data_IF_218619062569
#
_entry.id   IF_218619062569
#
_cell.length_a   1.000
_cell.length_b   1.000
_cell.length_c   1.000
_cell.angle_alpha   90.00
_cell.angle_beta   90.00
_cell.angle_gamma   90.00
#
_symmetry.space_group_name_H-M   'P 1'
#
loop_
_entity.id
_entity.type
_entity.pdbx_description
1 polymer ?
#
# COMPACT_ATOMS: atom_id res chain seq x y z
N UNK A 1 4.73 -4.54 -16.42
CA UNK A 1 3.49 -4.41 -15.91
C UNK A 1 4.19 -3.21 -14.50
N UNK A 2 3.63 -2.04 -14.63
CA UNK A 2 4.28 -0.71 -13.53
C UNK A 2 3.91 -1.08 -12.53
N UNK A 3 4.15 -1.43 -10.98
CA UNK A 3 4.17 -1.57 -9.50
C UNK A 3 3.40 -0.77 -9.32
N UNK A 4 3.69 1.07 -9.91
CA UNK A 4 3.63 1.88 -9.22
C UNK A 4 2.08 1.89 -9.92
N UNK A 5 1.70 1.64 -11.14
CA UNK A 5 0.48 2.13 -11.47
C UNK A 5 -0.89 0.80 -11.06
N UNK A 6 -0.28 -0.14 -10.65
CA UNK A 6 -1.16 -1.48 -10.28
C UNK A 6 -1.71 -1.31 -8.91
N UNK A 7 -0.44 -0.65 -7.69
CA UNK A 7 -0.52 -0.65 -6.39
C UNK A 7 -1.89 0.79 -6.72
N UNK A 8 -1.54 2.02 -7.07
CA UNK A 8 -2.33 3.34 -7.41
C UNK A 8 -4.09 2.83 -7.67
N UNK A 9 -3.91 1.86 -9.03
CA UNK A 9 -5.34 1.65 -9.45
C UNK A 9 -6.38 0.73 -8.16
N UNK A 10 -5.55 0.20 -7.63
CA UNK A 10 -5.92 -0.90 -6.51
C UNK A 10 -6.16 -0.30 -5.08
N UNK A 11 -5.35 0.96 -4.81
CA UNK A 11 -5.97 1.76 -3.80
C UNK A 11 -6.91 2.80 -4.16
N UNK A 12 -7.04 3.76 -5.27
CA UNK A 12 -8.30 4.18 -5.61
C UNK A 12 -9.75 3.29 -5.88
N UNK A 13 -9.78 2.38 -6.07
CA UNK A 13 -10.75 1.34 -5.42
C UNK A 13 -11.47 1.36 -3.61
N UNK A 14 -10.52 2.28 -3.16
CA UNK A 14 -10.96 2.45 -1.53
C UNK A 14 -10.26 0.99 -0.57
N UNK A 15 -9.31 0.05 -1.60
CA UNK A 15 -8.85 -1.15 -1.24
C UNK A 15 -8.08 -0.57 -0.59
N UNK A 16 -7.58 -1.31 0.69
CA UNK A 16 -6.00 -1.11 1.16
C UNK A 16 -4.95 -2.78 1.03
N UNK A 17 -3.75 -2.23 1.59
CA UNK A 17 -2.82 -3.66 1.29
C UNK A 17 -1.30 -3.65 2.16
N UNK A 18 -1.26 -4.69 2.20
CA UNK A 18 0.32 -5.08 2.91
C UNK A 18 1.26 -5.31 1.83
N UNK A 19 2.25 -5.60 2.18
CA UNK A 19 3.61 -5.99 1.10
C UNK A 19 3.06 -7.35 1.11
N UNK A 20 2.55 -8.50 1.90
CA UNK A 20 2.02 -9.65 1.03
C UNK A 20 1.29 -9.49 0.13
N UNK A 21 0.01 -9.26 0.10
CA UNK A 21 -1.02 -9.05 -0.89
C UNK A 21 -0.33 -7.91 -2.36
N UNK A 22 0.91 -7.27 -2.24
CA UNK A 22 1.24 -6.78 -3.09
C UNK A 22 1.96 -8.07 -4.03
N UNK A 23 2.88 -8.72 -3.61
CA UNK A 23 3.25 -9.67 -3.86
C UNK A 23 2.03 -10.83 -4.97
N UNK A 24 1.39 -11.31 -4.43
CA UNK A 24 0.26 -12.10 -4.88
C UNK A 24 -0.20 -11.02 -6.23
N UNK A 25 -0.88 -9.54 -5.59
CA UNK A 25 -1.44 -8.69 -6.77
C UNK A 25 -0.57 -8.67 -7.86
N UNK A 26 0.53 -8.72 -7.92
CA UNK A 26 1.63 -8.16 -9.28
C UNK A 26 3.20 -8.47 -8.93
N UNK A 27 3.60 -9.10 -8.01
CA UNK A 27 4.96 -9.24 -7.69
C UNK A 27 5.95 -8.50 -7.33
N UNK A 28 4.85 -7.51 -6.53
CA UNK A 28 5.76 -6.41 -5.86
C UNK A 28 5.96 -6.44 -4.42
N UNK A 29 7.74 -7.15 -4.66
CA UNK A 29 8.41 -7.11 -3.63
C UNK A 29 9.16 -5.72 -2.66
N UNK A 30 9.18 -4.62 -2.96
CA UNK A 30 9.59 -3.66 -2.74
C UNK A 30 8.51 -2.80 -2.59
N UNK A 31 7.12 -2.71 -2.00
CA UNK A 31 6.31 -2.08 -1.98
C UNK A 31 6.08 -0.39 -0.88
N UNK A 32 6.87 -0.69 0.07
CA UNK A 32 7.57 0.34 0.45
C UNK A 32 8.15 1.42 -0.34
N UNK A 33 8.66 1.35 -1.01
CA UNK A 33 9.48 2.05 -1.87
C UNK A 33 8.70 2.54 -3.52
N UNK A 34 7.76 1.73 -3.43
CA UNK A 34 6.76 2.09 -4.26
C UNK A 34 5.62 3.07 -3.97
N UNK A 35 5.58 3.26 -2.65
CA UNK A 35 4.36 3.57 -1.52
C UNK A 35 5.05 5.07 -1.28
N UNK A 36 6.69 5.01 -1.13
CA UNK A 36 7.30 6.06 -1.02
C UNK A 36 7.38 7.07 -2.51
N UNK A 37 7.34 6.49 -3.14
CA UNK A 37 7.24 7.26 -4.95
C UNK A 37 5.93 7.87 -5.19
N UNK A 38 4.73 7.03 -4.63
CA UNK A 38 3.50 7.83 -4.95
C UNK A 38 3.14 8.52 -3.88
N UNK A 39 3.32 8.55 -3.07
CA UNK A 39 3.37 9.86 -2.03
C UNK A 39 3.81 11.27 -2.29
N UNK A 40 5.37 11.30 -2.97
CA UNK A 40 6.38 12.30 -3.29
C UNK A 40 5.21 12.50 -4.49
N UNK A 41 4.83 11.56 -5.55
CA UNK A 41 4.02 12.39 -6.28
C UNK A 41 2.69 12.93 -5.80
N UNK A 42 2.19 13.03 -4.45
CA UNK A 42 1.61 14.02 -3.52
C UNK A 42 -0.16 12.78 -3.71
N UNK A 43 -0.10 11.84 -3.61
CA UNK A 43 -0.93 11.12 -3.02
C UNK A 43 -0.54 11.02 -1.71
N UNK A 44 -2.06 11.16 -1.22
CA UNK A 44 -1.95 11.04 0.64
C UNK A 44 -2.65 9.65 0.98
N UNK A 45 -1.46 9.00 0.84
CA UNK A 45 -1.16 7.01 1.02
C UNK A 45 -0.46 7.18 3.16
N UNK A 46 -1.55 6.77 3.27
CA UNK A 46 -1.36 6.43 5.04
C UNK A 46 -0.87 4.90 5.29
N UNK A 47 0.00 4.90 6.69
CA UNK A 47 0.46 3.72 6.81
C UNK A 47 -0.44 3.39 7.95
N UNK A 48 -0.90 1.89 8.58
CA UNK A 48 -1.75 1.71 9.47
C UNK A 48 -0.58 0.53 10.04
N UNK A 49 -0.15 0.42 11.33
CA UNK A 49 0.41 -0.67 11.52
C UNK A 49 -0.90 -2.15 12.25
N UNK A 50 -0.56 -2.87 11.34
CA UNK A 50 -1.60 -4.31 11.59
C UNK A 50 -0.60 -5.23 12.13
N UNK A 51 -1.32 -6.15 13.16
CA UNK A 51 -0.59 -7.13 13.73
C UNK A 51 -0.22 -8.11 12.69
N UNK A 52 0.41 -9.17 13.03
CA UNK A 52 0.97 -10.24 12.13
C UNK A 52 -0.10 -11.61 12.95
N UNK A 53 -0.18 -12.45 11.76
CA UNK A 53 -0.78 -13.57 12.32
C UNK A 53 -0.74 -14.50 13.88
N UNK A 54 0.66 -13.83 14.39
CA UNK A 54 0.99 -14.31 15.19
C UNK A 54 0.82 -13.90 16.55
N UNK A 55 0.46 -12.80 16.33
CA UNK A 55 0.33 -11.64 17.43
C UNK A 55 1.67 -11.11 17.73
N UNK A 56 2.85 -11.24 17.03
CA UNK A 56 3.89 -11.07 17.84
C UNK A 56 4.85 -10.13 17.43
N UNK A 57 4.44 -9.77 16.58
CA UNK A 57 4.72 -7.89 16.02
C UNK A 57 3.74 -7.34 15.17
N UNK A 58 3.71 -6.12 14.23
CA UNK A 58 2.95 -5.84 13.27
C UNK A 58 3.67 -5.54 11.79
N UNK A 59 2.72 -5.75 11.00
CA UNK A 59 3.41 -5.05 9.55
C UNK A 59 2.52 -3.70 9.12
N UNK A 60 3.03 -3.29 7.90
CA UNK A 60 2.03 -2.26 7.59
C UNK A 60 1.45 -2.20 6.12
N UNK A 61 0.57 -1.86 6.73
CA UNK A 61 -1.24 -1.80 5.66
C UNK A 61 -1.05 -0.58 5.07
N UNK A 62 -1.05 -0.03 3.86
CA UNK A 62 -1.60 1.51 3.61
C UNK A 62 -2.74 1.12 2.62
N UNK A 63 -3.34 2.22 2.77
CA UNK A 63 -4.74 2.97 2.48
C UNK A 63 -4.43 4.39 1.76
N UNK A 64 -5.06 4.53 0.73
CA UNK A 64 -5.16 5.77 0.35
C UNK A 64 -6.32 6.71 0.96
N UNK A 65 -6.09 7.58 1.04
CA UNK A 65 -6.47 8.91 1.87
C UNK A 65 -6.98 9.81 0.80
N UNK A 66 -8.42 9.97 0.29
CA UNK A 66 -9.19 10.78 -0.32
C UNK A 66 -8.64 12.23 0.78
N UNK A 67 -8.73 13.13 -0.35
CA UNK A 67 -8.65 14.62 0.10
C UNK A 67 -10.11 14.92 -0.18
N UNK A 68 -10.58 15.22 1.55
CA UNK A 68 -11.96 15.67 1.66
C UNK A 68 -11.59 16.88 1.03
N UNK A 69 -12.48 17.02 -0.25
CA UNK A 69 -12.19 18.27 -0.39
C UNK A 69 -13.37 19.71 0.38
#
# INVERSE_FOLDING_TARGET
MNHQTVILDYLKQGKTLSQAEAIELCDCYRLSAVIQRLRLLGHNIVTHQEPNLNSKGTHARYELKEVTA
#
